data_IF_907937653386
#
_entry.id   IF_907937653386
#
_cell.length_a   1.000
_cell.length_b   1.000
_cell.length_c   1.000
_cell.angle_alpha   90.00
_cell.angle_beta   90.00
_cell.angle_gamma   90.00
#
_symmetry.space_group_name_H-M   'P 1'
#
loop_
_entity.id
_entity.type
_entity.pdbx_description
1 polymer ?
#
# COMPACT_ATOMS: atom_id res chain seq x y z
N UNK A 1 -7.42 37.78 -6.34
CA UNK A 1 -7.67 36.85 -6.00
C UNK A 1 -7.97 36.63 -4.79
N UNK A 2 -8.13 35.67 -3.73
CA UNK A 2 -8.00 35.40 -2.36
C UNK A 2 -7.65 33.93 -2.05
N UNK A 3 -7.02 33.78 -1.59
CA UNK A 3 -6.33 31.99 -1.16
C UNK A 3 -7.13 31.86 0.59
N UNK A 4 -7.15 30.63 1.02
CA UNK A 4 -7.19 30.24 2.37
C UNK A 4 -6.44 28.89 2.56
N UNK A 5 -5.81 29.27 3.71
CA UNK A 5 -4.94 27.87 3.73
C UNK A 5 -5.96 26.52 5.00
N UNK A 6 -5.88 25.88 4.11
CA UNK A 6 -6.64 24.87 4.88
C UNK A 6 -5.73 23.37 5.27
N UNK A 7 -6.13 22.65 6.20
CA UNK A 7 -5.66 21.59 6.41
C UNK A 7 -5.56 20.51 5.38
N UNK A 8 -4.20 19.57 5.47
CA UNK A 8 -3.89 18.69 4.02
C UNK A 8 -5.32 17.87 4.27
N UNK A 9 -5.85 17.41 5.38
CA UNK A 9 -7.45 16.60 5.22
C UNK A 9 -8.41 17.06 4.35
N UNK A 10 -7.76 18.07 3.85
CA UNK A 10 -8.73 18.60 2.43
C UNK A 10 -8.52 18.69 1.20
N UNK A 11 -7.50 17.61 1.52
CA UNK A 11 -6.64 17.42 -0.01
C UNK A 11 -5.97 16.16 0.12
N UNK A 12 -6.84 15.51 -0.18
CA UNK A 12 -6.31 14.04 -0.86
C UNK A 12 -6.63 13.44 -1.99
N UNK A 13 -5.57 13.99 -3.15
CA UNK A 13 -5.84 13.84 -4.21
C UNK A 13 -5.36 12.05 -4.71
N UNK A 14 -6.16 11.87 -5.46
CA UNK A 14 -6.35 9.84 -5.76
C UNK A 14 -5.32 10.22 -7.52
N UNK A 15 -4.29 10.13 -7.87
CA UNK A 15 -3.97 10.13 -8.88
C UNK A 15 -3.40 8.93 -9.46
N UNK A 16 -2.91 8.28 -8.70
CA UNK A 16 -2.17 7.31 -8.73
C UNK A 16 -2.48 5.40 -7.79
N UNK A 17 -2.30 4.48 -8.63
CA UNK A 17 -2.55 2.95 -7.35
C UNK A 17 -1.74 3.38 -6.43
N UNK A 18 -0.78 3.67 -5.97
CA UNK A 18 -0.18 4.39 -4.94
C UNK A 18 -1.26 4.66 -3.82
N UNK A 19 -1.63 5.63 -4.33
CA UNK A 19 -3.30 6.66 -3.66
C UNK A 19 -4.00 5.83 -3.54
N UNK A 20 -4.27 4.94 -4.37
CA UNK A 20 -5.24 4.04 -4.28
C UNK A 20 -5.32 3.41 -3.36
N UNK A 21 -4.32 2.57 -2.78
CA UNK A 21 -3.63 1.90 -1.91
C UNK A 21 -3.94 2.09 -0.64
N UNK A 22 -3.36 3.94 -0.07
CA UNK A 22 -3.79 4.28 0.93
C UNK A 22 -5.17 4.34 1.27
N UNK A 23 -6.03 4.75 0.24
CA UNK A 23 -7.58 5.00 0.77
C UNK A 23 -7.78 3.77 0.78
N UNK A 24 -8.28 2.62 0.35
CA UNK A 24 -8.27 1.34 0.71
C UNK A 24 -8.48 0.76 1.70
N UNK A 25 -7.17 1.05 2.52
CA UNK A 25 -6.42 0.28 3.17
C UNK A 25 -7.28 0.83 4.85
N UNK A 26 -7.05 0.14 5.84
CA UNK A 26 -7.36 0.47 6.98
C UNK A 26 -6.94 2.04 7.38
N UNK A 27 -6.02 2.61 6.67
CA UNK A 27 -5.48 3.80 7.35
C UNK A 27 -6.72 4.87 6.97
N UNK A 28 -7.63 4.95 5.96
CA UNK A 28 -8.91 5.79 6.05
C UNK A 28 -10.03 5.24 6.12
N UNK A 29 -10.89 5.81 6.86
CA UNK A 29 -12.50 5.18 7.54
C UNK A 29 -13.39 6.30 6.09
N UNK A 30 -14.36 5.19 5.75
CA UNK A 30 -15.20 6.36 4.57
C UNK A 30 -16.18 6.12 5.66
N UNK A 31 -16.56 7.89 5.87
CA UNK A 31 -18.30 7.97 6.29
C UNK A 31 -18.93 9.08 5.58
N UNK A 32 -20.05 8.89 5.18
CA UNK A 32 -20.71 9.50 4.73
C UNK A 32 -20.55 10.19 3.24
N UNK A 33 -19.20 9.61 2.48
CA UNK A 33 -18.48 9.87 1.16
C UNK A 33 -17.16 11.01 1.82
N UNK A 34 -16.76 11.04 2.80
CA UNK A 34 -15.84 11.91 3.34
C UNK A 34 -14.77 10.59 3.56
N UNK A 35 -13.38 11.11 3.84
CA UNK A 35 -12.56 10.14 3.90
C UNK A 35 -11.90 10.61 5.14
N UNK A 36 -11.51 9.86 6.54
CA UNK A 36 -11.18 10.49 7.55
C UNK A 36 -9.83 9.63 8.67
N UNK A 37 -8.88 9.86 8.37
CA UNK A 37 -7.71 8.84 9.02
C UNK A 37 -7.74 8.18 9.90
N UNK A 38 -7.75 7.68 10.17
CA UNK A 38 -7.98 6.00 11.23
C UNK A 38 -7.62 6.48 12.85
N UNK A 39 -7.88 6.98 13.50
CA UNK A 39 -7.67 7.42 14.83
C UNK A 39 -6.63 6.33 16.02
N UNK A 40 -6.48 5.61 15.53
CA UNK A 40 -5.64 4.59 15.93
C UNK A 40 -4.11 4.68 15.47
N UNK A 41 -4.36 5.73 14.43
CA UNK A 41 -2.97 5.71 13.92
C UNK A 41 -2.10 7.01 14.62
N UNK A 42 -0.85 6.49 15.28
CA UNK A 42 -0.33 7.08 16.26
C UNK A 42 0.37 8.23 15.99
N UNK A 43 0.74 8.54 14.21
CA UNK A 43 1.35 9.47 13.89
C UNK A 43 0.46 10.27 12.87
N UNK A 44 0.05 11.32 12.75
CA UNK A 44 -0.67 11.74 11.82
C UNK A 44 -0.61 12.10 10.33
N UNK A 45 0.84 11.99 9.98
CA UNK A 45 1.17 12.07 8.56
C UNK A 45 1.06 10.78 7.84
N UNK A 46 0.37 11.15 6.74
CA UNK A 46 0.27 9.79 5.43
C UNK A 46 1.36 9.58 5.09
N UNK A 47 1.63 8.07 5.37
CA UNK A 47 2.72 7.04 4.58
C UNK A 47 3.21 7.46 3.60
N UNK A 48 4.09 7.68 2.53
CA UNK A 48 4.77 7.70 1.57
C UNK A 48 4.67 5.60 1.10
N UNK A 49 3.69 6.06 -0.38
CA UNK A 49 3.38 4.25 -1.08
C UNK A 49 3.76 4.41 -2.42
N UNK A 50 4.61 3.53 -3.08
CA UNK A 50 5.91 3.71 -4.30
C UNK A 50 5.00 2.67 -5.01
N UNK A 51 4.08 2.19 -5.68
CA UNK A 51 3.65 1.01 -6.11
C UNK A 51 4.78 1.32 -7.87
N UNK A 52 5.50 0.74 -8.28
CA UNK A 52 6.30 0.58 -9.25
C UNK A 52 6.08 -0.07 -10.38
N UNK A 53 6.08 0.29 -11.42
CA UNK A 53 6.46 -1.04 -12.61
C UNK A 53 5.07 -1.01 -13.32
N UNK A 54 5.09 -1.76 -14.17
CA UNK A 54 3.66 -2.29 -15.62
C UNK A 54 2.86 -3.07 -14.39
N UNK A 55 3.19 -3.62 -13.54
CA UNK A 55 2.16 -4.90 -12.52
C UNK A 55 1.19 -4.15 -11.63
N UNK A 56 1.52 -2.54 -11.73
CA UNK A 56 0.52 -2.09 -10.48
C UNK A 56 0.33 -0.44 -11.31
N UNK A 57 -0.03 -0.53 -13.51
CA UNK A 57 -0.06 0.51 -14.41
C UNK A 57 -1.57 0.65 -14.11
N UNK A 58 -2.11 -0.26 -14.42
CA UNK A 58 -3.66 -0.23 -14.40
C UNK A 58 -4.41 -0.49 -12.92
N UNK A 59 -6.09 0.22 -12.57
CA UNK A 59 -6.55 -0.51 -11.46
C UNK A 59 -6.93 -1.96 -11.40
N UNK A 60 -7.09 -3.00 -12.72
CA UNK A 60 -6.69 -3.89 -13.29
C UNK A 60 -6.24 -5.00 -12.05
N UNK A 61 -4.71 -4.55 -12.88
CA UNK A 61 -3.45 -5.05 -12.08
C UNK A 61 -2.84 -4.89 -10.99
N UNK A 62 -3.10 -4.07 -10.90
CA UNK A 62 -2.84 -3.63 -9.20
C UNK A 62 -4.00 -4.72 -8.26
N UNK A 63 -5.54 -4.30 -8.53
CA UNK A 63 -6.14 -5.36 -7.89
C UNK A 63 -6.03 -6.72 -7.61
N UNK A 64 -5.84 -7.28 -8.89
CA UNK A 64 -4.82 -8.41 -9.20
C UNK A 64 -3.76 -9.02 -8.52
N UNK A 65 -3.07 -7.97 -7.63
CA UNK A 65 -2.02 -7.96 -6.57
C UNK A 65 -2.24 -8.25 -5.32
N UNK A 66 -3.61 -8.03 -5.11
CA UNK A 66 -3.63 -7.90 -3.32
C UNK A 66 -4.88 -8.78 -3.68
N UNK A 67 -4.76 -9.93 -2.95
CA UNK A 67 -6.00 -10.99 -2.47
C UNK A 67 -6.72 -10.11 -1.69
N UNK A 68 -6.40 -9.42 -0.77
CA UNK A 68 -6.77 -8.37 0.38
C UNK A 68 -5.88 -7.41 0.54
N UNK A 69 -6.70 -5.62 0.80
CA UNK A 69 -5.58 -5.24 0.97
C UNK A 69 -4.64 -4.72 2.25
N UNK A 70 -3.66 -4.67 2.42
CA UNK A 70 -2.42 -5.48 4.05
C UNK A 70 -3.18 -4.01 4.47
N UNK A 71 -2.93 -4.47 5.73
CA UNK A 71 -2.89 -3.62 7.01
C UNK A 71 -1.44 -2.55 7.00
N UNK A 72 -2.19 -0.97 7.03
CA UNK A 72 -0.62 -0.45 7.21
C UNK A 72 -0.73 0.84 7.71
N UNK A 73 -1.97 0.48 9.10
CA UNK A 73 -2.31 1.46 10.41
C UNK A 73 -0.60 1.77 10.68
N UNK A 74 0.34 1.34 10.92
CA UNK A 74 2.42 1.35 11.07
C UNK A 74 2.78 1.53 10.35
N UNK A 75 2.44 1.92 8.86
CA UNK A 75 3.42 2.38 7.47
C UNK A 75 3.71 3.55 7.98
N UNK A 76 5.39 3.70 7.77
CA UNK A 76 5.62 5.01 7.56
C UNK A 76 6.27 5.25 5.74
N UNK A 77 6.88 4.40 5.14
CA UNK A 77 7.22 4.42 3.77
C UNK A 77 7.10 2.65 3.30
N UNK A 78 6.35 2.64 2.08
CA UNK A 78 5.92 1.56 1.21
C UNK A 78 7.02 1.80 -0.16
N UNK A 79 7.80 0.62 -0.77
CA UNK A 79 7.83 0.83 -2.21
C UNK A 79 8.00 -0.85 -2.41
N UNK A 80 7.23 -0.89 -3.76
CA UNK A 80 7.24 -2.18 -4.13
C UNK A 80 7.56 -2.40 -6.07
N UNK A 81 8.45 -3.00 -6.81
CA UNK A 81 9.06 -2.60 -7.66
C UNK A 81 8.77 -4.17 -8.03
N UNK A 82 8.10 -4.61 -9.49
CA UNK A 82 8.26 -5.74 -10.24
C UNK A 82 6.92 -6.89 -9.40
N UNK A 83 7.13 -8.03 -10.14
CA UNK A 83 6.14 -8.76 -9.97
C UNK A 83 5.78 -9.64 -8.51
N UNK A 84 4.83 -8.66 -7.87
CA UNK A 84 4.95 -9.23 -6.35
C UNK A 84 3.44 -9.09 -5.81
N UNK A 85 2.85 -10.06 -5.60
CA UNK A 85 1.46 -10.45 -5.19
C UNK A 85 1.10 -10.73 -3.35
N UNK A 86 0.09 -9.99 -2.75
CA UNK A 86 -0.15 -10.48 -1.76
C UNK A 86 -0.95 -10.77 -1.37
N UNK A 87 -1.14 -11.85 -0.34
CA UNK A 87 -2.00 -12.68 -0.23
C UNK A 87 -2.83 -11.93 0.94
N UNK A 88 -4.00 -12.59 2.11
CA UNK A 88 -4.59 -12.29 2.87
C UNK A 88 -4.15 -12.33 4.48
N UNK A 89 -4.69 -11.07 5.07
CA UNK A 89 -4.11 -10.89 6.10
C UNK A 89 -3.18 -10.10 6.36
N UNK A 90 -2.19 -9.50 4.99
CA UNK A 90 -0.70 -9.24 5.27
C UNK A 90 -0.75 -7.82 6.01
N UNK A 91 0.42 -7.72 7.37
CA UNK A 91 0.82 -6.57 7.60
C UNK A 91 1.95 -5.76 7.06
N UNK A 92 1.92 -4.30 6.81
CA UNK A 92 3.08 -3.75 6.72
C UNK A 92 3.28 -2.40 7.41
N UNK A 93 4.50 -2.26 8.23
CA UNK A 93 4.71 -1.37 9.41
C UNK A 93 6.44 -0.82 8.89
N UNK A 94 6.41 0.57 9.51
CA UNK A 94 7.46 1.22 9.39
C UNK A 94 8.02 1.37 8.01
N UNK A 95 9.30 0.82 7.91
CA UNK A 95 9.89 0.87 5.94
C UNK A 95 9.86 -0.50 5.67
N UNK A 96 9.58 -0.63 4.65
CA UNK A 96 9.12 -1.92 4.17
C UNK A 96 9.15 -1.58 2.10
N UNK A 97 10.83 -2.51 1.81
CA UNK A 97 10.98 -2.27 0.25
C UNK A 97 10.70 -3.56 0.05
N UNK A 98 10.18 -3.77 -1.17
CA UNK A 98 10.20 -4.97 -1.94
C UNK A 98 10.02 -4.93 -3.12
N UNK A 99 11.25 -5.79 -3.50
CA UNK A 99 11.99 -5.71 -4.89
C UNK A 99 12.31 -7.17 -5.91
N UNK A 100 11.24 -6.98 -6.59
CA UNK A 100 11.34 -8.23 -7.46
C UNK A 100 12.05 -8.28 -8.75
N UNK A 101 13.28 -8.52 -9.03
CA UNK A 101 13.94 -8.32 -9.72
C UNK A 101 13.23 -8.60 -11.54
N UNK A 102 13.60 -8.53 -12.88
CA UNK A 102 13.39 -8.47 -14.06
C UNK A 102 13.41 -10.00 -14.00
N UNK A 103 12.22 -10.69 -14.70
CA UNK A 103 11.94 -12.19 -14.41
C UNK A 103 11.52 -13.26 -13.20
N UNK A 104 12.00 -12.12 -12.07
CA UNK A 104 11.58 -12.84 -10.44
C UNK A 104 9.81 -12.58 -10.33
N UNK A 105 9.36 -13.30 -9.38
CA UNK A 105 8.15 -13.11 -8.82
C UNK A 105 8.38 -13.26 -7.22
N UNK A 106 7.81 -12.58 -6.42
CA UNK A 106 7.27 -12.38 -5.04
C UNK A 106 5.71 -12.95 -4.51
N UNK A 107 5.69 -14.15 -4.20
CA UNK A 107 4.35 -13.96 -3.49
C UNK A 107 4.84 -13.81 -1.65
N UNK A 108 4.27 -12.73 -1.50
CA UNK A 108 3.84 -12.46 -0.18
C UNK A 108 2.93 -13.54 0.56
N UNK A 109 3.41 -14.24 1.73
CA UNK A 109 2.33 -15.08 2.03
C UNK A 109 1.20 -14.93 3.20
N UNK A 110 0.14 -15.53 3.33
CA UNK A 110 -0.69 -14.96 4.25
C UNK A 110 -0.10 -15.18 5.27
N UNK A 111 -1.00 -13.90 6.58
CA UNK A 111 -0.69 -13.19 7.04
C UNK A 111 0.99 -12.98 7.71
N UNK A 112 1.68 -12.35 6.69
CA UNK A 112 3.07 -12.07 7.09
C UNK A 112 2.61 -11.01 7.68
N UNK A 113 3.87 -10.22 7.92
CA UNK A 113 4.01 -9.09 8.90
C UNK A 113 5.80 -8.85 8.57
N UNK A 114 5.73 -7.52 7.75
CA UNK A 114 6.90 -6.85 7.33
C UNK A 114 7.15 -6.00 7.83
N UNK A 115 7.89 -5.80 8.90
CA UNK A 115 8.56 -4.61 9.72
C UNK A 115 9.83 -3.91 9.58
N UNK A 116 10.15 -3.01 9.07
CA UNK A 116 11.20 -2.60 8.71
C UNK A 116 12.46 -3.23 8.07
N UNK A 117 12.34 -3.47 6.59
CA UNK A 117 12.82 -5.05 6.36
C UNK A 117 12.44 -4.45 4.66
N UNK A 118 13.63 -5.18 4.22
CA UNK A 118 14.02 -4.84 2.35
C UNK A 118 13.04 -6.51 2.35
N UNK A 119 12.34 -6.73 1.12
CA UNK A 119 12.26 -8.21 0.92
C UNK A 119 12.80 -8.52 -0.87
N UNK A 120 14.08 -8.95 -1.27
CA UNK A 120 14.18 -9.24 -2.45
C UNK A 120 14.41 -10.79 -2.84
N UNK A 121 14.09 -11.29 -3.99
CA UNK A 121 14.70 -11.98 -4.46
C UNK A 121 13.27 -12.75 -5.49
N UNK A 122 13.30 -14.16 -5.55
CA UNK A 122 12.34 -15.14 -6.79
C UNK A 122 11.61 -15.89 -5.14
N UNK A 123 10.29 -15.91 -4.80
CA UNK A 123 9.12 -16.90 -4.36
C UNK A 123 8.07 -16.71 -4.78
N UNK A 124 7.39 -18.17 -5.22
CA UNK A 124 6.27 -18.69 -5.88
C UNK A 124 5.77 -19.31 -4.67
N UNK A 125 4.65 -19.37 -4.27
CA UNK A 125 3.71 -20.42 -3.28
C UNK A 125 2.23 -20.86 -4.47
N UNK A 126 2.68 -22.17 -4.13
CA UNK A 126 1.67 -22.68 -5.20
C UNK A 126 0.98 -23.55 -4.49
N UNK A 127 -0.56 -23.67 -4.95
CA UNK A 127 -1.61 -24.53 -4.21
C UNK A 127 -1.18 -26.25 -4.39
N UNK A 128 -1.33 -26.90 -3.38
CA UNK A 128 -1.26 -28.49 -3.36
C UNK A 128 -2.49 -28.83 -3.87
#
# INVERSE_FOLDING_TARGET
SIGLNVSRSRFLPVKNNSDLLLIMSNLYFLTNGTLTMNPRRAFKTTPIVQLSGPYFKTVKEFLARFSQIPNILELDYLAVSGDVNFDRDVSVKGTVIILAQHGDHIDIPRGSILENKIVSGNLRILDH
#
